data_IF_416144312612
#
_entry.id   IF_416144312612
#
_cell.length_a   1.000
_cell.length_b   1.000
_cell.length_c   1.000
_cell.angle_alpha   90.00
_cell.angle_beta   90.00
_cell.angle_gamma   90.00
#
_symmetry.space_group_name_H-M   'P 1'
#
loop_
_entity.id
_entity.type
_entity.pdbx_description
1 polymer ?
#
# COMPACT_ATOMS: atom_id res chain seq x y z
N UNK A 1 -5.99 -17.88 3.86
CA UNK A 1 -6.27 -19.03 3.29
C UNK A 1 -6.38 -18.12 1.49
N UNK A 2 -6.35 -18.70 0.71
CA UNK A 2 -6.13 -17.48 -0.59
C UNK A 2 -7.17 -16.93 -0.38
N UNK A 3 -7.42 -15.13 -0.77
CA UNK A 3 -9.06 -14.90 -0.77
C UNK A 3 -9.04 -13.39 -1.91
N UNK A 4 -9.58 -13.33 -2.89
CA UNK A 4 -9.28 -11.95 -3.88
C UNK A 4 -10.63 -11.16 -3.55
N UNK A 5 -9.99 -9.94 -3.25
CA UNK A 5 -11.31 -9.28 -2.32
C UNK A 5 -11.42 -8.17 -3.63
N UNK A 6 -12.51 -7.65 -3.73
CA UNK A 6 -12.94 -6.40 -4.61
C UNK A 6 -14.10 -5.29 -4.19
N UNK A 7 -13.29 -4.00 -4.00
CA UNK A 7 -13.43 -2.75 -3.65
C UNK A 7 -13.58 -1.47 -4.25
N UNK A 8 -13.97 -0.43 -4.48
CA UNK A 8 -14.13 0.78 -4.95
C UNK A 8 -13.24 1.70 -4.41
N UNK A 9 -12.88 1.50 -3.19
CA UNK A 9 -11.84 2.27 -1.94
C UNK A 9 -10.24 1.70 -2.48
N UNK A 10 -9.90 2.64 -2.83
CA UNK A 10 -8.40 2.78 -3.61
C UNK A 10 -7.49 2.33 -2.47
N UNK A 11 -7.90 2.98 -1.26
CA UNK A 11 -7.06 2.20 0.34
C UNK A 11 -7.20 0.61 0.60
N UNK A 12 -8.30 0.15 0.08
CA UNK A 12 -8.40 -1.34 0.13
C UNK A 12 -9.50 -1.71 0.84
N UNK A 13 -10.24 -0.80 1.97
CA UNK A 13 -11.58 -1.01 2.74
C UNK A 13 -10.63 -1.80 3.84
N UNK A 14 -11.24 -3.36 3.50
CA UNK A 14 -11.13 -4.73 4.23
C UNK A 14 -10.12 -5.42 4.05
N UNK A 15 -9.26 -5.02 3.24
CA UNK A 15 -7.81 -5.79 2.72
C UNK A 15 -7.00 -4.95 3.43
N UNK A 16 -6.49 -5.23 4.97
CA UNK A 16 -5.66 -4.63 5.57
C UNK A 16 -4.23 -5.53 5.67
N UNK A 17 -3.17 -5.11 5.20
CA UNK A 17 -1.93 -5.47 5.02
C UNK A 17 -1.53 -6.49 4.47
N UNK A 18 -1.80 -7.87 4.59
CA UNK A 18 -1.78 -8.94 3.54
C UNK A 18 -2.25 -9.22 2.73
N UNK A 19 -3.02 -8.29 1.78
CA UNK A 19 -3.23 -8.07 0.94
C UNK A 19 -2.56 -7.44 -0.36
N UNK A 20 -2.42 -7.63 -1.77
CA UNK A 20 -1.60 -7.02 -2.94
C UNK A 20 -2.55 -6.45 -3.57
N UNK A 21 -2.37 -5.26 -4.12
CA UNK A 21 -3.44 -4.98 -4.88
C UNK A 21 -3.13 -5.61 -6.79
N UNK A 22 -3.83 -5.80 -7.25
CA UNK A 22 -3.39 -6.59 -8.70
C UNK A 22 -3.97 -5.71 -9.44
N UNK A 23 -4.65 -4.13 -9.50
CA UNK A 23 -5.00 -4.02 -10.82
C UNK A 23 -6.68 -3.14 -10.62
N UNK A 24 -6.80 -2.53 -11.74
CA UNK A 24 -7.96 -2.24 -11.66
C UNK A 24 -8.90 -3.45 -12.46
N UNK A 25 -10.19 -4.02 -12.25
CA UNK A 25 -10.78 -4.80 -12.82
C UNK A 25 -11.60 -4.37 -13.90
N UNK A 26 -12.38 -3.04 -14.19
CA UNK A 26 -13.07 -2.32 -14.67
C UNK A 26 -13.84 -1.36 -14.26
N UNK A 27 -14.94 -0.57 -14.37
CA UNK A 27 -15.30 0.67 -13.60
C UNK A 27 -17.30 0.34 -13.53
N UNK A 28 -17.67 0.65 -12.27
CA UNK A 28 -18.88 0.42 -11.80
C UNK A 28 -19.57 1.76 -11.41
N UNK A 29 -20.85 1.86 -11.09
CA UNK A 29 -21.55 3.05 -10.43
C UNK A 29 -21.30 2.63 -9.12
N UNK A 30 -21.24 4.16 -8.27
CA UNK A 30 -21.35 3.83 -6.73
C UNK A 30 -22.68 3.70 -6.34
N UNK A 31 -24.06 4.35 -7.33
CA UNK A 31 -25.20 4.09 -7.13
C UNK A 31 -26.37 3.84 -8.22
N UNK A 32 -27.30 3.50 -7.97
CA UNK A 32 -28.47 2.85 -8.90
C UNK A 32 -28.20 4.01 -9.88
N UNK A 33 -28.07 3.27 -11.26
CA UNK A 33 -28.35 3.75 -12.36
C UNK A 33 -29.37 3.00 -13.06
N UNK A 34 -29.59 3.60 -14.32
CA UNK A 34 -30.66 2.88 -15.17
C UNK A 34 -30.07 1.92 -15.42
N UNK A 35 -31.07 0.72 -15.90
CA UNK A 35 -31.09 -0.52 -16.03
C UNK A 35 -29.57 -1.43 -15.31
N UNK A 36 -29.15 -0.69 -14.05
CA UNK A 36 -28.01 -1.14 -12.93
C UNK A 36 -29.16 -2.21 -12.12
N UNK A 37 -28.23 -3.39 -11.43
CA UNK A 37 -28.83 -3.64 -10.53
C UNK A 37 -27.51 -3.31 -9.17
N UNK A 38 -27.81 -3.87 -8.27
CA UNK A 38 -26.83 -4.38 -7.14
C UNK A 38 -25.95 -5.56 -7.00
N UNK A 39 -24.56 -5.11 -6.80
CA UNK A 39 -23.71 -6.28 -6.59
C UNK A 39 -23.69 -5.76 -4.72
N UNK A 40 -23.62 -7.21 -4.16
CA UNK A 40 -24.00 -7.65 -2.81
C UNK A 40 -22.37 -8.38 -2.76
N UNK A 41 -22.21 -7.60 -1.67
CA UNK A 41 -20.68 -8.59 -0.75
C UNK A 41 -20.87 -9.71 0.39
N UNK A 42 -20.60 -10.85 0.23
CA UNK A 42 -20.81 -11.47 1.53
C UNK A 42 -19.42 -12.45 1.77
N UNK A 43 -19.28 -12.32 3.05
CA UNK A 43 -17.95 -12.79 3.45
C UNK A 43 -18.21 -14.04 4.46
N UNK A 44 -17.47 -14.64 4.19
CA UNK A 44 -17.32 -16.32 4.93
C UNK A 44 -15.77 -16.15 5.96
N UNK A 45 -15.76 -16.27 7.04
CA UNK A 45 -14.90 -15.92 8.39
C UNK A 45 -14.17 -17.70 8.42
N UNK A 46 -14.93 -18.19 7.77
CA UNK A 46 -13.95 -19.87 7.78
C UNK A 46 -13.40 -20.03 6.63
N UNK A 47 -13.56 -19.72 5.33
CA UNK A 47 -12.64 -19.96 4.31
C UNK A 47 -12.01 -18.75 4.04
N UNK A 48 -12.21 -17.46 4.67
CA UNK A 48 -11.61 -15.91 4.27
C UNK A 48 -12.02 -16.01 3.22
N UNK A 49 -13.29 -16.28 2.35
CA UNK A 49 -13.73 -15.62 0.96
C UNK A 49 -14.91 -14.16 1.20
N UNK A 50 -14.45 -13.55 0.03
CA UNK A 50 -15.71 -12.35 -0.32
C UNK A 50 -16.09 -13.08 -1.72
N UNK A 51 -17.45 -13.39 -1.15
CA UNK A 51 -18.68 -13.23 -2.63
C UNK A 51 -19.11 -12.21 -2.95
N UNK A 52 -19.39 -12.11 -4.10
CA UNK A 52 -20.18 -11.12 -4.58
C UNK A 52 -21.43 -11.63 -5.61
N UNK A 53 -22.23 -11.43 -5.68
CA UNK A 53 -23.12 -11.68 -6.32
C UNK A 53 -24.72 -10.47 -6.46
N UNK A 54 -25.35 -10.80 -7.69
CA UNK A 54 -26.51 -9.61 -7.78
C UNK A 54 -27.52 -10.62 -7.11
N UNK A 55 -27.67 -11.55 -6.61
CA UNK A 55 -28.74 -12.09 -5.65
C UNK A 55 -29.12 -11.50 -4.64
N UNK A 56 -29.82 -10.79 -3.91
CA UNK A 56 -30.20 -10.18 -2.78
C UNK A 56 -30.54 -11.36 -1.89
N UNK A 57 -30.95 -12.61 -2.14
CA UNK A 57 -30.73 -13.56 -1.22
C UNK A 57 -29.30 -14.26 -0.82
N UNK A 58 -28.34 -13.73 -1.70
CA UNK A 58 -26.96 -14.27 -1.72
C UNK A 58 -26.41 -15.42 -2.30
N UNK A 59 -27.68 -15.87 -3.43
CA UNK A 59 -27.32 -17.22 -3.99
C UNK A 59 -27.06 -18.38 -3.16
N UNK A 60 -25.36 -18.52 -3.35
CA UNK A 60 -24.76 -20.31 -2.84
C UNK A 60 -23.83 -19.83 -1.81
N UNK A 61 -23.66 -18.23 -1.02
CA UNK A 61 -23.57 -17.72 0.58
C UNK A 61 -24.33 -18.14 0.88
N UNK A 62 -25.49 -19.10 1.30
CA UNK A 62 -26.33 -19.03 2.51
C UNK A 62 -25.64 -20.19 3.75
N UNK A 63 -24.63 -20.29 3.77
CA UNK A 63 -23.74 -20.84 4.52
C UNK A 63 -22.40 -20.81 5.21
N UNK A 64 -22.41 -19.91 6.37
CA UNK A 64 -21.53 -19.44 6.86
C UNK A 64 -21.06 -17.85 6.25
N UNK A 65 -21.66 -17.53 5.21
CA UNK A 65 -21.50 -15.99 4.78
C UNK A 65 -22.07 -15.69 5.67
N UNK A 66 -21.47 -13.88 5.97
CA UNK A 66 -22.30 -12.69 6.50
C UNK A 66 -22.25 -11.62 5.42
N UNK A 67 -23.76 -11.15 5.44
CA UNK A 67 -24.01 -10.16 4.54
C UNK A 67 -23.21 -8.90 4.82
N UNK A 68 -22.57 -8.54 4.06
CA UNK A 68 -21.07 -7.26 3.98
C UNK A 68 -22.14 -5.59 3.38
N UNK A 69 -22.98 -5.62 2.75
CA UNK A 69 -23.64 -4.76 2.32
C UNK A 69 -23.48 -4.59 0.94
N UNK A 70 -23.63 -3.71 0.01
CA UNK A 70 -24.15 -3.09 -1.80
C UNK A 70 -22.59 -2.89 -1.63
N UNK A 71 -21.51 -3.85 -2.31
CA UNK A 71 -20.20 -3.24 -3.11
C UNK A 71 -20.37 -2.63 -4.74
N UNK A 72 -21.44 -2.68 -5.09
CA UNK A 72 -21.57 -1.38 -6.17
C UNK A 72 -22.84 -1.79 -6.49
N UNK A 73 -23.03 -0.58 -7.76
CA UNK A 73 -23.75 -1.04 -9.13
C UNK A 73 -23.26 -1.14 -10.87
N UNK A 74 -24.14 -2.01 -11.04
CA UNK A 74 -23.60 -2.66 -12.13
C UNK A 74 -24.33 -3.22 -13.47
N UNK A 75 -24.49 -3.05 -14.77
CA UNK A 75 -25.62 -3.81 -15.53
C UNK A 75 -25.86 -5.24 -15.59
N UNK A 76 -27.06 -5.49 -15.68
CA UNK A 76 -27.60 -6.78 -15.56
C UNK A 76 -27.41 -7.37 -17.00
N UNK A 77 -27.39 -6.37 -17.89
CA UNK A 77 -27.44 -6.92 -19.29
C UNK A 77 -26.82 -6.27 -20.09
N UNK A 78 -25.80 -7.03 -21.01
CA UNK A 78 -25.25 -6.29 -22.05
C UNK A 78 -25.76 -4.82 -22.77
N UNK A 79 -24.87 -3.95 -22.29
CA UNK A 79 -24.89 -2.32 -22.85
C UNK A 79 -23.87 -1.95 -24.06
N UNK A 80 -23.98 -1.07 -24.79
CA UNK A 80 -22.87 -0.40 -25.59
C UNK A 80 -21.45 -0.04 -24.94
N UNK A 81 -20.65 -0.65 -25.32
CA UNK A 81 -19.06 -0.27 -24.77
C UNK A 81 -18.88 -0.58 -23.04
N UNK A 82 -19.59 -1.59 -22.82
CA UNK A 82 -19.60 -2.76 -21.88
C UNK A 82 -18.82 -3.78 -22.09
N UNK A 83 -18.06 -4.66 -21.17
CA UNK A 83 -17.30 -5.66 -20.74
C UNK A 83 -18.00 -6.59 -19.91
N UNK A 84 -18.01 -8.15 -20.43
CA UNK A 84 -18.66 -8.71 -18.92
C UNK A 84 -17.88 -9.13 -17.83
N UNK A 85 -18.16 -9.35 -16.83
CA UNK A 85 -17.81 -9.42 -15.08
C UNK A 85 -17.79 -10.83 -14.94
N UNK A 86 -17.11 -12.13 -15.34
CA UNK A 86 -17.05 -12.98 -15.11
C UNK A 86 -16.84 -13.47 -13.44
N UNK A 87 -17.18 -14.97 -13.11
CA UNK A 87 -17.14 -15.40 -11.74
C UNK A 87 -16.33 -16.46 -11.89
N UNK A 88 -15.38 -17.12 -11.22
CA UNK A 88 -14.90 -17.89 -11.53
C UNK A 88 -14.77 -18.68 -9.93
N UNK A 89 -14.68 -19.70 -9.64
CA UNK A 89 -14.81 -20.16 -8.58
C UNK A 89 -13.66 -21.86 -8.04
N UNK A 90 -13.05 -21.86 -7.18
CA UNK A 90 -11.90 -22.53 -6.80
C UNK A 90 -12.36 -23.71 -5.62
N UNK A 91 -12.64 -24.95 -5.91
CA UNK A 91 -13.33 -25.67 -5.05
C UNK A 91 -12.29 -26.28 -4.14
N UNK A 92 -11.01 -26.63 -3.97
CA UNK A 92 -10.06 -26.56 -3.42
C UNK A 92 -9.84 -25.78 -2.30
N UNK A 93 -9.41 -24.44 -2.70
CA UNK A 93 -9.28 -23.52 -1.78
C UNK A 93 -10.37 -22.46 -1.17
N UNK A 94 -11.48 -22.95 -1.73
CA UNK A 94 -13.30 -22.03 -1.80
C UNK A 94 -12.76 -20.43 -2.00
N UNK A 95 -12.05 -20.37 -3.17
CA UNK A 95 -11.96 -18.60 -3.20
C UNK A 95 -12.97 -18.37 -4.29
N UNK A 96 -13.10 -17.06 -4.27
CA UNK A 96 -14.08 -16.34 -5.95
C UNK A 96 -12.89 -15.14 -6.72
N UNK A 97 -12.46 -15.44 -7.98
CA UNK A 97 -12.41 -14.52 -8.80
C UNK A 97 -12.86 -14.09 -9.37
N UNK A 98 -12.81 -13.06 -9.93
CA UNK A 98 -13.95 -11.86 -10.54
C UNK A 98 -12.99 -11.21 -11.76
N UNK A 99 -13.32 -11.42 -13.07
CA UNK A 99 -12.50 -10.56 -14.15
C UNK A 99 -13.03 -10.43 -15.45
N UNK A 100 -12.65 -9.67 -16.29
CA UNK A 100 -13.34 -9.20 -17.53
C UNK A 100 -12.72 -9.95 -18.33
N UNK A 101 -12.01 -10.87 -18.37
CA UNK A 101 -10.92 -12.13 -19.75
C UNK A 101 -12.66 -13.26 -18.79
N UNK A 102 -12.75 -13.52 -20.49
CA UNK A 102 -13.62 -14.89 -20.75
C UNK A 102 -13.24 -16.18 -20.48
N UNK A 103 -11.35 -16.26 -20.44
CA UNK A 103 -10.31 -17.26 -19.84
C UNK A 103 -9.96 -17.44 -18.95
N UNK A 104 -10.04 -16.35 -18.01
CA UNK A 104 -10.23 -16.16 -16.55
C UNK A 104 -8.84 -15.58 -15.85
N UNK A 105 -7.62 -15.34 -17.16
CA UNK A 105 -6.65 -14.36 -16.92
C UNK A 105 -5.56 -15.06 -16.16
N UNK A 106 -5.66 -14.75 -14.80
CA UNK A 106 -4.61 -15.19 -13.61
C UNK A 106 -5.48 -16.44 -12.69
N UNK A 107 -6.21 -16.65 -12.93
CA UNK A 107 -6.94 -18.05 -12.33
C UNK A 107 -5.91 -19.32 -12.77
N UNK A 108 -5.53 -19.49 -11.24
CA UNK A 108 -5.07 -20.72 -11.30
C UNK A 108 -5.89 -21.96 -11.87
N UNK A 109 -5.20 -23.00 -13.02
CA UNK A 109 -5.77 -24.00 -13.40
C UNK A 109 -7.52 -24.97 -12.69
N UNK A 110 -7.20 -24.69 -11.29
CA UNK A 110 -8.25 -25.11 -10.46
C UNK A 110 -9.70 -24.88 -10.61
N UNK A 111 -9.79 -22.88 -10.87
CA UNK A 111 -10.39 -22.42 -10.97
C UNK A 111 -11.79 -22.44 -12.42
N UNK A 112 -13.13 -22.54 -11.85
CA UNK A 112 -14.16 -23.14 -12.93
C UNK A 112 -15.17 -21.63 -13.10
N UNK A 113 -15.59 -21.15 -14.41
CA UNK A 113 -16.66 -20.77 -15.02
C UNK A 113 -17.64 -20.66 -13.94
N UNK A 114 -18.06 -19.93 -13.29
CA UNK A 114 -19.54 -20.26 -12.78
C UNK A 114 -20.52 -19.14 -13.38
N UNK A 115 -20.21 -17.97 -14.55
CA UNK A 115 -20.92 -17.24 -15.89
C UNK A 115 -20.72 -15.99 -15.63
N UNK A 116 -21.11 -14.89 -16.12
CA UNK A 116 -21.49 -13.54 -16.18
C UNK A 116 -22.04 -13.04 -14.42
N UNK A 117 -21.65 -12.42 -13.94
CA UNK A 117 -21.52 -11.51 -13.10
C UNK A 117 -22.79 -10.05 -13.27
N UNK A 118 -22.20 -9.51 -14.39
CA UNK A 118 -22.87 -8.44 -14.84
C UNK A 118 -22.05 -7.87 -15.71
N UNK A 119 -22.37 -6.93 -16.28
CA UNK A 119 -21.38 -5.80 -17.13
C UNK A 119 -20.99 -4.80 -17.00
N UNK A 120 -19.72 -4.47 -17.38
CA UNK A 120 -18.99 -2.66 -16.74
C UNK A 120 -18.66 -2.46 -17.66
N UNK A 121 -17.84 -0.90 -17.71
CA UNK A 121 -17.43 -0.22 -18.37
C UNK A 121 -15.73 -0.69 -18.79
N UNK A 122 -15.07 -0.75 -19.42
CA UNK A 122 -13.88 -1.62 -19.45
C UNK A 122 -12.40 -0.28 -19.27
N UNK A 123 -13.56 1.66 -19.39
CA UNK A 123 -12.79 2.51 -19.28
C UNK A 123 -13.22 3.45 -18.50
N UNK A 124 -12.26 4.17 -17.63
CA UNK A 124 -13.18 5.30 -17.01
C UNK A 124 -13.84 6.44 -17.67
N UNK A 125 -14.96 6.63 -17.21
CA UNK A 125 -16.63 6.89 -17.75
C UNK A 125 -16.50 8.31 -16.77
N UNK A 126 -17.46 9.63 -16.92
CA UNK A 126 -18.12 10.49 -15.73
C UNK A 126 -18.65 10.56 -14.65
N UNK A 127 -19.25 8.81 -14.71
CA UNK A 127 -19.81 8.68 -13.54
C UNK A 127 -19.84 6.97 -13.12
N UNK A 128 -18.88 6.22 -13.70
CA UNK A 128 -17.96 5.18 -13.25
C UNK A 128 -16.67 5.30 -12.27
N UNK A 129 -16.61 4.59 -11.40
CA UNK A 129 -15.30 4.31 -10.70
C UNK A 129 -14.69 2.56 -10.70
N UNK A 130 -13.71 3.33 -10.85
CA UNK A 130 -12.70 1.78 -10.97
C UNK A 130 -13.12 0.54 -9.46
N UNK A 131 -13.43 -0.63 -9.68
CA UNK A 131 -13.01 -1.82 -8.97
C UNK A 131 -11.68 -2.24 -8.89
N UNK A 132 -11.04 -1.90 -7.84
CA UNK A 132 -9.73 -2.21 -7.45
C UNK A 132 -9.95 -3.80 -7.10
N UNK A 133 -9.05 -4.68 -7.58
CA UNK A 133 -8.35 -6.33 -7.13
C UNK A 133 -7.02 -6.46 -6.42
N UNK A 134 -7.60 -7.13 -5.32
CA UNK A 134 -6.80 -7.25 -4.43
C UNK A 134 -6.67 -8.88 -3.99
N UNK A 135 -5.67 -9.16 -3.95
CA UNK A 135 -5.07 -10.75 -3.51
C UNK A 135 -4.75 -10.54 -2.14
N UNK A 136 -4.66 -11.95 -1.17
CA UNK A 136 -4.05 -12.06 -0.35
C UNK A 136 -2.79 -12.70 -0.28
N UNK A 137 -1.79 -12.18 -0.55
CA UNK A 137 -0.22 -12.79 -0.63
C UNK A 137 0.24 -12.77 0.39
N UNK A 138 0.44 -12.19 1.56
CA UNK A 138 1.18 -12.44 2.67
C UNK A 138 1.50 -11.31 2.94
N UNK A 139 2.01 -9.64 1.71
CA UNK A 139 2.35 -9.04 2.12
C UNK A 139 2.22 -7.99 3.78
N UNK A 140 3.23 -7.50 3.95
CA UNK A 140 3.63 -6.99 5.27
C UNK A 140 3.12 -7.71 6.91
N UNK A 141 3.11 -9.23 6.33
CA UNK A 141 2.48 -10.29 7.15
C UNK A 141 3.37 -10.35 8.46
N UNK A 142 4.67 -10.05 8.28
CA UNK A 142 6.02 -9.78 9.43
C UNK A 142 6.29 -9.13 9.47
N UNK A 143 5.23 -7.71 9.56
CA UNK A 143 5.29 -6.30 10.00
C UNK A 143 5.42 -6.21 11.68
N UNK A 144 6.02 -5.94 12.43
CA UNK A 144 5.72 -5.75 13.57
C UNK A 144 6.12 -4.41 14.25
N UNK A 145 4.99 -4.07 15.37
CA UNK A 145 5.27 -2.72 15.61
C UNK A 145 4.99 -2.97 17.30
N UNK A 146 5.64 -1.83 17.98
CA UNK A 146 5.94 -1.94 19.06
C UNK A 146 4.59 -1.07 20.11
N UNK A 147 4.63 -1.65 21.20
CA UNK A 147 3.14 -1.90 22.10
C UNK A 147 2.65 -0.21 22.13
N UNK A 148 3.51 0.57 21.79
CA UNK A 148 3.64 2.15 22.58
C UNK A 148 2.55 2.65 20.72
N UNK A 149 2.48 2.00 19.61
CA UNK A 149 1.83 2.50 18.78
C UNK A 149 0.38 1.88 18.52
N UNK A 150 -0.53 2.75 18.22
CA UNK A 150 -1.92 2.70 18.78
C UNK A 150 -2.51 1.72 17.35
N UNK A 151 -4.13 0.72 17.71
CA UNK A 151 -4.07 0.10 16.57
C UNK A 151 -4.53 0.86 14.86
N UNK A 152 -4.84 2.51 15.69
CA UNK A 152 -5.44 3.35 14.59
C UNK A 152 -4.31 4.02 13.83
N UNK A 153 -3.27 3.92 14.47
CA UNK A 153 -1.76 4.73 13.76
C UNK A 153 -1.25 3.01 12.96
N UNK A 154 -1.18 2.22 13.42
CA UNK A 154 -0.81 0.31 12.98
C UNK A 154 -1.54 0.79 11.46
N UNK A 155 -3.15 0.81 11.32
CA UNK A 155 -3.84 0.39 10.27
C UNK A 155 -3.27 1.23 9.47
N UNK A 156 -3.23 2.91 9.71
CA UNK A 156 -2.72 3.64 8.93
C UNK A 156 -1.16 3.51 8.05
N UNK A 157 -0.49 3.20 8.51
CA UNK A 157 0.90 2.33 8.63
C UNK A 157 0.86 1.24 7.61
N UNK A 158 0.45 0.57 7.78
CA UNK A 158 -0.05 -0.85 6.49
C UNK A 158 -0.67 0.01 5.54
N UNK A 159 -2.11 0.69 5.56
CA UNK A 159 -2.46 0.97 4.36
C UNK A 159 -1.66 2.32 3.62
N UNK A 160 -0.82 2.64 3.85
CA UNK A 160 0.50 3.50 3.25
C UNK A 160 1.29 2.65 2.89
N UNK A 161 1.62 1.51 3.80
CA UNK A 161 2.55 1.04 3.22
C UNK A 161 2.54 0.24 1.96
N UNK A 162 1.20 -0.80 1.68
CA UNK A 162 0.79 -1.31 0.56
C UNK A 162 0.45 -0.28 -0.67
N UNK A 163 0.00 1.17 -0.40
CA UNK A 163 0.58 1.97 -0.91
C UNK A 163 1.66 2.35 -1.97
N UNK A 164 2.56 2.35 -1.19
CA UNK A 164 3.73 2.82 -1.28
C UNK A 164 4.41 1.26 -2.17
N UNK A 165 4.37 0.61 -2.26
CA UNK A 165 5.03 -1.03 -2.77
C UNK A 165 4.10 -1.24 -3.79
N UNK A 166 2.68 -0.81 -3.82
CA UNK A 166 2.43 -0.77 -5.29
C UNK A 166 2.89 -0.04 -6.02
N UNK A 167 2.81 1.63 -5.57
CA UNK A 167 3.49 2.47 -6.88
C UNK A 167 4.99 2.37 -7.32
N UNK A 168 5.48 1.76 -5.87
CA UNK A 168 7.07 1.05 -6.59
C UNK A 168 7.38 -0.05 -7.38
N UNK A 169 6.35 -0.55 -8.06
CA UNK A 169 6.03 -1.65 -9.09
C UNK A 169 5.96 -0.73 -10.47
N UNK A 170 5.11 0.19 -10.44
CA UNK A 170 4.55 0.91 -11.50
C UNK A 170 5.21 1.85 -11.66
N UNK A 171 6.01 2.50 -10.76
CA UNK A 171 6.88 3.92 -10.88
C UNK A 171 7.89 3.63 -12.20
N UNK A 172 7.77 4.72 -13.18
CA UNK A 172 8.31 5.23 -13.77
C UNK A 172 10.44 5.96 -13.38
N UNK A 173 10.42 6.66 -11.84
CA UNK A 173 11.29 7.36 -11.46
C UNK A 173 12.42 6.11 -10.32
N UNK A 174 12.47 4.85 -10.47
CA UNK A 174 13.29 3.80 -10.44
C UNK A 174 13.25 2.44 -11.09
N UNK A 175 14.46 2.75 -11.30
CA UNK A 175 15.03 1.13 -12.06
C UNK A 175 14.43 0.30 -11.93
N UNK A 176 14.49 -0.84 -12.76
CA UNK A 176 14.29 -1.55 -12.12
C UNK A 176 15.03 -2.87 -11.24
N UNK A 177 16.15 -2.80 -11.12
CA UNK A 177 16.50 -3.66 -9.41
C UNK A 177 16.07 -2.88 -8.92
N UNK A 178 16.14 -1.32 -8.93
CA UNK A 178 15.68 -0.79 -7.18
C UNK A 178 14.36 -1.20 -6.83
N UNK A 179 13.07 -1.43 -7.58
CA UNK A 179 11.96 -2.02 -7.68
C UNK A 179 11.93 -3.25 -6.94
N UNK A 180 12.79 -4.26 -7.44
CA UNK A 180 12.98 -5.44 -7.08
C UNK A 180 13.50 -5.76 -5.75
N UNK A 181 14.64 -5.00 -5.30
CA UNK A 181 15.07 -4.97 -4.25
C UNK A 181 13.92 -4.47 -2.88
N UNK A 182 13.76 -3.29 -3.24
CA UNK A 182 12.58 -2.67 -2.49
C UNK A 182 11.25 -3.60 -2.06
N UNK A 183 10.71 -3.98 -3.31
CA UNK A 183 9.60 -4.89 -3.33
C UNK A 183 10.12 -6.22 -2.48
N UNK A 184 11.11 -6.75 -2.60
CA UNK A 184 11.63 -7.65 -1.56
C UNK A 184 11.40 -7.87 -0.42
N UNK A 185 11.79 -6.34 0.03
CA UNK A 185 11.69 -5.81 2.13
C UNK A 185 10.86 -5.96 2.49
N UNK A 186 9.65 -5.52 1.67
CA UNK A 186 7.97 -5.43 2.11
C UNK A 186 7.94 -7.02 2.27
N UNK A 187 8.69 -8.16 2.05
CA UNK A 187 8.19 -9.25 2.28
C UNK A 187 8.60 -9.95 3.29
N UNK A 188 9.81 -9.25 3.97
CA UNK A 188 10.39 -9.58 5.38
C UNK A 188 9.75 -8.72 6.55
N UNK A 189 10.45 -9.26 7.10
CA UNK A 189 9.75 -8.85 8.61
C UNK A 189 10.73 -7.26 8.71
N UNK A 190 9.60 -6.51 9.20
CA UNK A 190 10.12 -5.18 9.69
C UNK A 190 9.36 -4.45 10.58
N UNK A 191 9.84 -4.31 11.82
CA UNK A 191 9.85 -3.61 12.86
C UNK A 191 9.21 -2.19 12.72
N UNK A 192 8.40 -1.53 13.85
CA UNK A 192 8.29 -0.48 13.68
C UNK A 192 8.18 -0.14 15.29
N UNK A 193 8.85 1.47 15.19
CA UNK A 193 8.68 2.10 16.47
C UNK A 193 8.20 3.68 16.48
N UNK A 194 8.06 4.14 17.85
CA UNK A 194 7.99 5.50 17.65
C UNK A 194 8.71 6.26 17.91
N UNK A 195 8.73 6.97 17.59
CA UNK A 195 10.27 8.52 18.13
C UNK A 195 9.56 9.88 18.00
N UNK A 196 10.11 10.38 19.14
CA UNK A 196 10.10 11.58 19.30
C UNK A 196 10.89 12.62 18.91
N UNK A 197 11.85 12.52 18.40
CA UNK A 197 13.04 13.18 17.74
C UNK A 197 12.55 14.51 16.71
N UNK A 198 13.18 15.18 17.56
CA UNK A 198 12.61 16.62 16.73
C UNK A 198 12.90 17.07 15.34
N UNK A 199 12.58 17.31 14.24
CA UNK A 199 12.71 17.62 13.09
C UNK A 199 12.46 16.46 11.75
N UNK A 200 12.68 15.56 12.77
CA UNK A 200 12.84 13.80 11.87
C UNK A 200 10.83 13.66 11.60
N UNK A 201 10.73 13.19 10.53
CA UNK A 201 9.36 12.38 9.93
C UNK A 201 9.59 10.87 10.38
N UNK A 202 10.09 9.83 9.68
CA UNK A 202 10.70 8.54 9.92
C UNK A 202 12.43 8.88 9.82
N UNK A 203 12.91 7.54 10.76
CA UNK A 203 14.07 7.18 9.69
C UNK A 203 13.96 5.47 10.14
N UNK A 204 15.67 4.93 9.49
CA UNK A 204 16.31 3.53 9.54
C UNK A 204 17.29 3.92 10.42
N UNK A 205 18.09 3.33 11.64
CA UNK A 205 19.13 3.07 12.40
C UNK A 205 20.09 3.04 10.80
N UNK A 206 19.91 1.96 10.38
CA UNK A 206 21.60 1.63 9.35
C UNK A 206 20.68 1.16 7.84
N UNK A 207 21.44 1.01 6.98
CA UNK A 207 21.26 0.82 5.53
C UNK A 207 20.94 -0.79 5.90
N UNK A 208 19.57 -1.24 5.26
CA UNK A 208 19.79 -2.42 5.22
C UNK A 208 18.69 -3.44 6.63
N UNK A 209 18.56 -2.19 7.28
CA UNK A 209 17.90 -2.60 8.85
C UNK A 209 16.66 -2.66 8.78
N UNK A 210 16.13 -3.98 9.22
CA UNK A 210 14.43 -3.88 9.41
C UNK A 210 14.13 -3.31 10.84
N UNK A 211 13.78 -2.31 10.55
CA UNK A 211 13.30 -1.42 11.86
C UNK A 211 13.22 -0.03 11.45
N UNK A 212 12.14 0.34 11.34
CA UNK A 212 11.89 1.92 11.11
C UNK A 212 11.28 2.35 12.60
N UNK A 213 11.97 3.89 12.56
CA UNK A 213 11.13 4.70 13.89
C UNK A 213 10.24 5.22 13.09
N UNK A 214 9.37 6.16 13.66
CA UNK A 214 8.33 6.96 13.30
C UNK A 214 7.89 8.00 13.51
N UNK A 215 7.98 9.41 13.73
CA UNK A 215 7.23 10.32 14.06
C UNK A 215 6.07 10.86 13.97
N UNK A 216 5.35 10.16 14.93
CA UNK A 216 3.51 10.57 14.90
C UNK A 216 3.19 11.95 15.28
N UNK A 217 4.04 12.44 15.82
CA UNK A 217 3.81 14.21 15.82
C UNK A 217 4.19 14.86 15.20
N UNK A 218 5.23 14.54 13.85
CA UNK A 218 5.67 15.19 12.89
C UNK A 218 5.24 14.37 11.61
N UNK A 219 5.08 13.25 11.06
CA UNK A 219 4.50 12.81 10.30
C UNK A 219 3.03 12.95 9.91
N UNK A 220 2.29 12.44 10.54
CA UNK A 220 0.56 12.11 10.51
C UNK A 220 0.46 13.72 10.47
N UNK A 221 0.55 14.50 11.07
CA UNK A 221 -0.46 15.89 10.12
C UNK A 221 -0.27 16.32 9.28
N UNK A 222 0.76 15.75 8.35
CA UNK A 222 1.01 15.91 7.03
C UNK A 222 0.43 15.59 6.10
N UNK A 223 -0.19 14.28 6.26
CA UNK A 223 -1.47 13.48 5.81
C UNK A 223 -0.70 12.72 5.08
N UNK A 224 -2.12 11.73 4.35
CA UNK A 224 -1.53 10.34 3.91
C UNK A 224 -0.56 10.27 2.41
N UNK A 225 -0.51 11.49 1.35
CA UNK A 225 0.66 11.11 0.99
C UNK A 225 2.11 11.62 1.42
N UNK A 226 2.11 12.57 2.27
CA UNK A 226 3.60 12.02 2.65
C UNK A 226 4.23 11.04 3.68
N UNK A 227 2.96 10.61 4.13
CA UNK A 227 3.14 9.34 5.53
C UNK A 227 3.41 8.38 4.24
N UNK A 228 2.82 8.14 2.89
CA UNK A 228 3.74 6.94 1.96
C UNK A 228 4.65 6.87 1.13
N UNK A 229 5.00 8.64 0.77
CA UNK A 229 6.27 9.21 0.19
C UNK A 229 7.43 8.72 1.37
N UNK A 230 7.22 9.01 3.21
CA UNK A 230 8.32 8.91 3.87
C UNK A 230 8.84 7.49 4.04
N UNK A 231 7.58 6.82 4.29
CA UNK A 231 7.77 4.60 4.19
C UNK A 231 8.36 4.18 3.16
N UNK A 232 8.10 5.36 1.81
CA UNK A 232 9.12 4.33 0.67
C UNK A 232 10.20 4.92 0.41
N UNK A 233 10.95 5.90 0.86
CA UNK A 233 12.03 6.63 1.43
C UNK A 233 12.67 5.41 2.10
N UNK A 234 12.13 5.50 3.29
CA UNK A 234 12.76 4.00 4.73
C UNK A 234 12.98 3.26 3.93
N UNK A 235 12.12 2.78 3.31
CA UNK A 235 12.36 0.94 2.72
C UNK A 235 13.03 1.31 1.67
N UNK A 236 13.55 2.22 1.56
CA UNK A 236 14.70 2.34 -0.16
C UNK A 236 16.06 1.97 0.66
N UNK A 237 15.96 2.59 2.29
CA UNK A 237 16.96 2.69 3.13
C UNK A 237 17.06 1.36 3.55
N UNK A 238 16.61 0.84 3.49
CA UNK A 238 15.92 -0.84 4.28
C UNK A 238 16.51 -2.28 2.85
N UNK A 239 16.50 -1.08 1.79
CA UNK A 239 16.72 -2.22 0.59
C UNK A 239 18.17 -1.80 0.04
N UNK A 240 18.91 -1.33 1.22
CA UNK A 240 20.30 -0.59 1.32
C UNK A 240 21.07 0.87 0.25
N UNK A 241 20.06 1.59 -0.45
CA UNK A 241 20.29 2.45 -1.21
C UNK A 241 20.76 3.80 -0.02
N UNK A 242 21.77 4.49 -0.23
CA UNK A 242 21.92 5.67 0.42
C UNK A 242 21.69 6.69 -0.03
N UNK A 243 21.67 8.08 0.48
CA UNK A 243 22.01 9.13 -0.09
C UNK A 243 22.65 10.01 1.41
N UNK A 244 23.74 11.26 0.35
CA UNK A 244 24.30 11.97 1.06
C UNK A 244 23.61 12.91 2.31
N UNK A 245 24.23 13.78 3.21
CA UNK A 245 23.56 15.03 3.27
C UNK A 245 23.01 16.04 2.32
N UNK A 246 21.92 16.13 2.63
CA UNK A 246 21.37 17.72 2.01
C UNK A 246 22.32 18.95 2.32
N UNK A 247 22.27 19.81 1.46
CA UNK A 247 23.09 20.65 1.31
C UNK A 247 21.85 22.26 1.57
N UNK A 248 21.93 22.92 2.62
CA UNK A 248 20.99 23.55 3.14
C UNK A 248 21.38 25.05 2.63
N UNK A 249 22.19 25.28 2.20
CA UNK A 249 23.17 26.71 1.99
C UNK A 249 24.23 26.75 0.90
N UNK A 250 24.36 27.67 0.82
CA UNK A 250 25.62 28.09 -0.18
C UNK A 250 25.34 28.13 -2.25
N UNK A 251 26.23 28.04 -3.07
CA UNK A 251 26.37 27.63 -4.36
C UNK A 251 25.96 26.78 -5.24
N UNK A 252 25.93 25.56 -4.24
CA UNK A 252 25.33 24.34 -4.57
C UNK A 252 24.36 23.40 -3.66
N UNK A 253 22.71 24.42 -3.52
CA UNK A 253 22.02 24.27 -2.57
C UNK A 253 21.24 22.94 -3.23
N UNK A 254 21.16 21.90 -2.65
CA UNK A 254 20.33 20.80 -3.08
C UNK A 254 18.88 21.67 -3.24
N UNK A 255 17.94 20.79 -4.31
CA UNK A 255 16.30 21.64 -4.95
C UNK A 255 16.32 20.12 -4.79
N UNK A 256 14.45 20.44 -4.72
CA UNK A 256 13.83 19.07 -5.21
C UNK A 256 13.66 19.41 -6.98
N UNK A 257 13.22 17.69 -7.72
CA UNK A 257 13.37 17.49 -9.42
C UNK A 257 15.19 18.20 -9.58
N UNK A 258 16.30 18.62 -8.87
CA UNK A 258 17.55 19.35 -9.39
C UNK A 258 18.15 17.98 -10.46
N UNK A 259 17.78 16.72 -9.98
CA UNK A 259 18.55 15.43 -10.43
C UNK A 259 19.90 15.26 -9.71
N UNK A 260 20.12 15.46 -8.44
CA UNK A 260 21.68 16.19 -7.81
C UNK A 260 21.81 15.25 -7.38
N UNK A 261 22.92 15.34 -6.50
CA UNK A 261 23.58 14.07 -5.76
C UNK A 261 22.51 14.04 -4.37
N UNK A 262 21.86 14.83 -4.07
CA UNK A 262 20.70 14.28 -3.35
C UNK A 262 19.35 14.05 -3.78
N UNK A 263 18.72 14.87 -4.58
CA UNK A 263 17.64 14.37 -5.09
C UNK A 263 17.23 13.19 -6.02
N UNK A 264 18.35 13.16 -6.89
CA UNK A 264 18.92 12.51 -7.77
C UNK A 264 19.20 10.32 -7.19
N UNK A 265 18.73 10.38 -6.08
CA UNK A 265 19.58 9.21 -5.13
C UNK A 265 18.48 8.56 -5.07
N UNK A 266 18.07 7.16 -5.15
CA UNK A 266 17.17 6.47 -5.37
C UNK A 266 15.77 6.23 -4.29
N UNK A 267 16.36 6.74 -2.61
CA UNK A 267 15.35 7.05 -1.94
C UNK A 267 14.44 8.05 -2.36
N UNK A 268 15.06 9.16 -2.32
CA UNK A 268 14.67 10.12 -2.93
C UNK A 268 13.81 10.45 -4.12
N UNK A 269 14.36 9.74 -5.44
CA UNK A 269 13.43 9.58 -6.48
C UNK A 269 12.28 8.40 -6.70
N UNK A 270 12.32 8.01 -5.49
CA UNK A 270 11.13 7.23 -4.69
C UNK A 270 10.00 7.61 -4.54
N UNK A 271 10.15 9.25 -3.66
CA UNK A 271 9.24 9.54 -3.17
C UNK A 271 8.07 10.14 -4.55
N UNK A 272 8.93 10.29 -5.49
CA UNK A 272 8.05 10.86 -6.85
C UNK A 272 6.81 10.02 -7.41
N UNK A 273 7.34 8.89 -6.77
CA UNK A 273 6.29 7.55 -6.79
C UNK A 273 4.98 7.48 -6.30
N UNK A 274 4.81 8.52 -5.14
CA UNK A 274 3.93 8.81 -4.80
C UNK A 274 2.95 9.40 -5.40
N UNK A 275 3.25 10.89 -5.10
CA UNK A 275 2.28 11.96 -6.23
C UNK A 275 2.96 12.64 -7.38
N UNK A 276 4.67 12.50 -7.53
CA UNK A 276 5.03 12.96 -8.29
C UNK A 276 5.88 14.29 -7.64
N UNK A 277 5.65 14.53 -6.32
CA UNK A 277 6.50 15.48 -5.67
C UNK A 277 7.76 14.53 -5.24
N UNK A 278 8.57 15.36 -4.65
CA UNK A 278 10.21 15.15 -3.87
C UNK A 278 9.49 15.53 -2.55
N UNK A 279 9.81 15.09 -1.63
CA UNK A 279 9.82 15.91 0.28
C UNK A 279 10.40 17.25 -0.14
N UNK A 280 10.39 18.07 -0.09
CA UNK A 280 11.43 19.36 0.55
C UNK A 280 11.36 19.61 1.84
N UNK A 281 12.59 19.11 2.18
CA UNK A 281 12.92 19.30 3.97
C UNK A 281 12.92 20.54 4.51
N UNK A 282 12.22 21.43 3.34
CA UNK A 282 12.18 23.22 3.54
C UNK A 282 10.66 23.28 3.72
N UNK A 283 9.69 22.39 2.95
CA UNK A 283 8.19 23.08 2.73
C UNK A 283 7.00 22.04 3.29
N UNK A 284 7.18 21.97 4.80
CA UNK A 284 6.34 22.05 5.28
C UNK A 284 5.84 23.12 5.56
N UNK A 285 4.93 23.57 4.96
CA UNK A 285 4.22 25.17 4.31
C UNK A 285 3.99 25.56 3.68
N UNK A 286 3.63 25.89 2.57
CA UNK A 286 2.86 26.91 1.45
C UNK A 286 2.33 26.69 0.58
N UNK A 287 0.64 26.20 0.93
CA UNK A 287 0.12 27.07 -0.17
C UNK A 287 -0.65 27.74 0.67
N UNK A 288 -0.46 29.28 0.59
CA UNK A 288 -1.24 30.07 0.88
C UNK A 288 -0.73 30.80 2.57
N UNK A 289 0.45 31.37 2.62
CA UNK A 289 0.01 32.85 3.38
C UNK A 289 1.96 32.85 3.21
N UNK A 290 2.25 34.27 2.45
CA UNK A 290 2.88 35.12 2.95
C UNK A 290 3.79 35.67 4.68
N UNK A 291 4.33 34.94 5.36
CA UNK A 291 5.15 35.78 6.66
C UNK A 291 6.33 35.24 7.09
N UNK A 292 7.28 36.03 7.63
CA UNK A 292 8.69 36.11 7.99
C UNK A 292 8.92 34.71 8.48
N UNK A 293 10.53 34.37 8.06
CA UNK A 293 11.18 33.36 8.22
C UNK A 293 11.68 33.36 9.73
N UNK A 294 11.75 32.91 10.69
CA UNK A 294 12.71 32.15 11.75
C UNK A 294 12.23 31.17 12.54
N UNK A 295 12.33 29.87 11.67
CA UNK A 295 12.11 28.13 12.24
C UNK A 295 13.16 26.92 11.77
N UNK A 296 13.68 26.97 12.86
CA UNK A 296 14.79 25.19 12.57
C UNK A 296 14.31 24.58 11.71
N UNK A 297 15.10 24.06 11.07
CA UNK A 297 15.40 23.12 9.62
C UNK A 297 14.71 21.70 9.61
N UNK A 298 13.58 21.60 9.50
CA UNK A 298 12.41 20.06 9.32
C UNK A 298 13.49 18.65 8.80
N UNK A 299 14.53 18.69 9.16
CA UNK A 299 15.02 17.70 8.08
C UNK A 299 14.48 16.12 8.60
N UNK A 300 13.18 15.49 7.26
CA UNK A 300 12.93 14.56 7.10
C UNK A 300 13.27 12.72 7.39
N UNK A 301 14.97 13.19 7.45
CA UNK A 301 15.49 11.66 7.43
C UNK A 301 16.77 12.27 8.40
N UNK A 302 17.59 11.60 9.17
CA UNK A 302 19.00 11.26 9.37
C UNK A 302 19.64 10.62 8.12
N UNK A 303 20.57 11.05 7.77
CA UNK A 303 21.93 10.39 7.23
C UNK A 303 22.08 8.73 7.67
N UNK A 304 21.63 7.96 6.45
CA UNK A 304 22.39 6.58 6.97
C UNK A 304 23.32 6.01 7.10
N UNK A 305 24.63 6.03 7.16
CA UNK A 305 25.46 5.30 7.19
C UNK A 305 26.10 4.30 6.94
N UNK A 306 26.84 3.74 5.80
CA UNK A 306 26.72 2.54 4.66
C UNK A 306 27.86 1.72 5.81
N UNK A 307 28.26 1.85 6.85
CA UNK A 307 29.09 1.15 7.87
C UNK A 307 28.53 0.63 9.16
N UNK A 308 27.30 0.68 9.15
CA UNK A 308 27.36 -0.36 10.65
C UNK A 308 26.54 -1.76 10.38
N UNK A 309 27.84 -2.16 9.58
CA UNK A 309 27.50 -4.04 9.92
C UNK A 309 27.79 -4.02 11.31
N UNK A 310 26.70 -4.61 12.10
CA UNK A 310 26.46 -5.65 13.15
C UNK A 310 27.22 -5.16 14.31
N UNK A 311 26.64 -4.90 15.22
CA UNK A 311 27.25 -5.03 17.17
C UNK A 311 26.39 -4.91 17.85
N UNK A 312 24.95 -5.62 18.27
CA UNK A 312 24.12 -5.88 19.01
C UNK A 312 23.90 -7.26 18.77
N UNK A 313 24.70 -8.10 19.59
CA UNK A 313 24.39 -9.41 19.72
C UNK A 313 25.33 -9.85 20.78
N UNK A 314 25.13 -9.01 21.99
CA UNK A 314 25.29 -9.80 23.77
C UNK A 314 24.58 -10.01 24.41
N UNK A 315 24.47 -10.93 24.71
CA UNK A 315 23.69 -11.89 25.65
C UNK A 315 24.21 -11.75 26.96
N UNK A 316 23.22 -11.15 28.16
CA UNK A 316 23.70 -11.81 29.90
C UNK A 316 23.62 -13.03 29.71
N UNK A 317 24.76 -13.98 29.68
CA UNK A 317 25.56 -13.85 30.86
C UNK A 317 24.98 -14.93 31.89
N UNK A 318 25.49 -15.81 31.93
CA UNK A 318 25.20 -17.25 32.98
C UNK A 318 26.06 -17.06 34.29
N UNK A 319 25.92 -16.67 35.38
CA UNK A 319 26.91 -16.97 36.27
C UNK A 319 26.29 -17.95 37.26
N UNK A 320 27.39 -18.86 36.72
CA UNK A 320 28.17 -20.07 37.49
C UNK A 320 29.18 -19.65 38.23
N UNK A 321 28.83 -19.67 39.39
CA UNK A 321 30.15 -20.09 40.48
C UNK A 321 29.88 -21.10 41.14
N UNK A 322 30.41 -22.15 41.30
CA UNK A 322 30.44 -23.38 42.50
C UNK A 322 31.49 -22.83 43.20
N UNK A 323 31.23 -22.51 44.35
CA UNK A 323 32.33 -23.62 45.58
C UNK A 323 31.34 -23.14 47.01
#
# INVERSE_FOLDING_TARGET
MPDHFYTLDFAGELAPGNYEREGITGYVYTSMQPNTVAIYRWYNSTSHDHFYTADPGGELAPQNYKYEGIAWYMFNQRQVNTVALYRWYNSESGDHFYTADATGELGPPAYKSEGILGYMHPNPTNHAVPIYRWWESGLLSNFSFDDDITEAQRRKLLERHTWAFYRAGICGNIGAEEKEKVRAVYRQGIRHSATTLPGVNAYVPDLNARHLFINFNNLFPQGDREIAQTLLHEMMHCAGYPHPAHIDSGPNIDRPYDGGKYYGTAPLRSELCIDGVQSDTSTVGMVLASYAVTQTELRACPVVNPTAQANEATAPGDVVTQA
#
